data_IF_767376761928
#
_entry.id   IF_767376761928
#
_cell.length_a   1.000
_cell.length_b   1.000
_cell.length_c   1.000
_cell.angle_alpha   90.00
_cell.angle_beta   90.00
_cell.angle_gamma   90.00
#
_symmetry.space_group_name_H-M   'P 1'
#
loop_
_entity.id
_entity.type
_entity.pdbx_description
1 polymer ?
#
# COMPACT_ATOMS: atom_id res chain seq x y z
N UNK A 1 -14.54 -8.30 -10.53
CA UNK A 1 -14.94 -8.59 -11.73
C UNK A 1 -15.65 -7.05 -12.17
N UNK A 2 -16.80 -6.43 -11.91
CA UNK A 2 -17.20 -5.52 -12.73
C UNK A 2 -16.68 -4.39 -13.20
N UNK A 3 -15.26 -4.41 -12.15
CA UNK A 3 -14.61 -2.92 -12.38
C UNK A 3 -13.35 -3.46 -14.10
N UNK A 4 -13.28 -4.46 -13.56
CA UNK A 4 -12.46 -5.36 -14.86
C UNK A 4 -13.10 -5.01 -15.91
N UNK A 5 -14.75 -5.86 -16.02
CA UNK A 5 -15.12 -5.29 -17.27
C UNK A 5 -15.37 -4.20 -18.07
N UNK A 6 -15.46 -3.34 -16.88
CA UNK A 6 -15.67 -1.61 -17.16
C UNK A 6 -14.67 -1.14 -17.48
N UNK A 7 -13.51 -1.95 -17.50
CA UNK A 7 -11.88 -1.32 -17.88
C UNK A 7 -11.88 -2.05 -18.96
N UNK A 8 -12.34 -3.16 -19.78
CA UNK A 8 -12.19 -4.03 -21.24
C UNK A 8 -10.57 -5.24 -21.01
N UNK A 9 -10.75 -5.24 -19.17
CA UNK A 9 -9.34 -6.09 -19.38
C UNK A 9 -9.73 -7.22 -18.34
N UNK A 10 -8.84 -8.51 -18.33
CA UNK A 10 -8.66 -9.61 -17.86
C UNK A 10 -7.94 -9.81 -16.61
N UNK A 11 -8.10 -10.51 -15.83
CA UNK A 11 -7.12 -10.41 -14.75
C UNK A 11 -5.83 -11.10 -15.05
N UNK A 12 -5.62 -11.95 -16.03
CA UNK A 12 -4.34 -12.26 -16.57
C UNK A 12 -3.59 -10.87 -16.93
N UNK A 13 -4.29 -9.47 -17.37
CA UNK A 13 -3.79 -8.27 -17.70
C UNK A 13 -3.07 -7.55 -16.02
N UNK A 14 -3.08 -7.80 -15.39
CA UNK A 14 -2.80 -7.70 -13.85
C UNK A 14 -1.97 -8.55 -12.74
N UNK A 15 -0.74 -8.03 -12.03
CA UNK A 15 0.09 -8.88 -11.48
C UNK A 15 -1.07 -9.32 -10.52
N UNK A 16 -0.36 -10.53 -9.66
CA UNK A 16 -1.18 -11.61 -9.03
C UNK A 16 -0.89 -10.61 -7.36
N UNK A 17 -1.93 -10.75 -6.99
CA UNK A 17 -1.96 -10.03 -5.48
C UNK A 17 -1.37 -10.83 -4.44
N UNK A 18 -0.56 -10.00 -3.89
CA UNK A 18 0.11 -10.92 -2.73
C UNK A 18 0.05 -9.60 -1.45
N UNK A 19 0.33 -10.48 -0.39
CA UNK A 19 0.59 -9.95 1.41
C UNK A 19 1.67 -8.82 1.12
N UNK A 20 1.36 -7.60 1.78
CA UNK A 20 2.58 -6.76 1.87
C UNK A 20 3.41 -7.19 2.30
N UNK A 21 4.10 -8.46 3.09
CA UNK A 21 4.91 -9.05 3.62
C UNK A 21 5.55 -10.33 2.69
N UNK A 22 4.71 -10.68 1.49
CA UNK A 22 5.21 -11.41 0.47
C UNK A 22 6.38 -11.39 0.36
N UNK A 23 7.56 -11.97 -0.08
CA UNK A 23 9.40 -11.92 -0.23
C UNK A 23 9.26 -12.50 -1.03
N UNK A 24 9.87 -12.34 -2.28
CA UNK A 24 10.73 -12.82 -3.57
C UNK A 24 12.49 -12.92 -2.96
N UNK A 25 12.95 -14.33 -3.78
CA UNK A 25 13.93 -14.39 -3.67
C UNK A 25 15.07 -14.85 -4.99
N UNK A 26 16.17 -15.34 -5.09
CA UNK A 26 16.36 -15.68 -6.43
C UNK A 26 16.88 -14.15 -7.80
N UNK A 27 17.29 -13.16 -7.49
CA UNK A 27 17.45 -12.58 -7.93
C UNK A 27 18.87 -12.76 -8.85
N UNK A 28 18.36 -12.20 -10.52
CA UNK A 28 19.43 -12.10 -11.27
C UNK A 28 20.56 -12.06 -11.07
N UNK A 29 21.65 -12.74 -11.31
CA UNK A 29 23.28 -12.48 -11.09
C UNK A 29 23.82 -11.16 -11.34
N UNK A 30 23.51 -10.55 -12.59
CA UNK A 30 23.74 -9.45 -13.16
C UNK A 30 23.23 -8.31 -12.14
N UNK A 31 21.46 -8.29 -11.98
CA UNK A 31 21.31 -7.27 -10.97
C UNK A 31 21.42 -7.26 -9.63
N UNK A 32 22.02 -8.57 -9.10
CA UNK A 32 22.65 -9.04 -7.57
C UNK A 32 24.07 -8.05 -8.00
N UNK A 33 24.77 -8.69 -8.62
CA UNK A 33 26.18 -7.20 -8.60
C UNK A 33 26.49 -6.28 -8.84
N UNK A 34 25.23 -5.89 -9.78
CA UNK A 34 25.03 -3.92 -9.99
C UNK A 34 24.40 -2.95 -8.57
N UNK A 35 23.68 -3.90 -8.20
CA UNK A 35 23.39 -3.46 -7.11
C UNK A 35 23.65 -4.20 -5.75
N UNK A 36 24.75 -4.72 -6.00
CA UNK A 36 26.25 -5.21 -4.68
C UNK A 36 25.46 -5.78 -3.47
N UNK A 37 24.41 -6.78 -4.21
CA UNK A 37 23.70 -7.61 -3.16
C UNK A 37 23.91 -9.03 -3.18
N UNK A 38 23.31 -10.20 -2.48
CA UNK A 38 23.24 -11.51 -2.62
C UNK A 38 22.27 -11.84 -3.59
N UNK A 39 22.50 -13.08 -4.42
CA UNK A 39 21.49 -13.57 -5.28
C UNK A 39 20.23 -13.57 -4.78
N UNK A 40 20.58 -14.49 -2.96
CA UNK A 40 19.81 -15.05 -2.13
C UNK A 40 18.99 -13.46 -1.10
N UNK A 41 19.40 -12.60 -1.67
CA UNK A 41 18.66 -11.23 -1.13
C UNK A 41 17.60 -11.30 -0.75
N UNK A 42 16.40 -11.49 0.33
CA UNK A 42 15.34 -11.31 -0.08
C UNK A 42 14.71 -9.84 -0.11
N UNK A 43 13.46 -9.72 -1.19
CA UNK A 43 12.72 -8.71 -1.50
C UNK A 43 11.52 -8.64 -1.07
N UNK A 44 11.22 -7.75 -0.35
CA UNK A 44 9.99 -7.66 -0.06
C UNK A 44 8.91 -6.81 -0.47
N UNK A 45 7.44 -7.23 -1.11
CA UNK A 45 6.77 -6.53 -2.16
C UNK A 45 6.74 -5.07 -1.35
N UNK A 46 6.15 -4.72 -0.34
CA UNK A 46 6.18 -3.61 0.46
C UNK A 46 4.57 -3.21 0.23
N UNK A 47 4.14 -1.66 0.66
CA UNK A 47 3.16 -1.49 0.33
C UNK A 47 2.82 -0.39 -0.03
N UNK A 48 2.14 1.10 -0.15
CA UNK A 48 2.25 2.44 -1.01
C UNK A 48 2.74 2.74 -0.22
N UNK A 49 3.22 4.38 0.04
CA UNK A 49 4.10 5.42 0.36
C UNK A 49 3.06 5.72 1.97
N UNK A 50 1.64 6.15 1.07
CA UNK A 50 0.73 6.33 2.45
C UNK A 50 0.23 5.47 3.65
N UNK A 51 0.40 4.48 2.84
CA UNK A 51 -0.10 2.69 4.13
C UNK A 51 1.47 2.92 4.57
N UNK A 52 2.44 2.96 4.15
CA UNK A 52 3.89 2.60 5.10
C UNK A 52 3.96 3.51 6.08
N UNK A 53 3.57 4.78 5.48
CA UNK A 53 3.56 6.20 6.13
C UNK A 53 3.10 6.15 7.74
N UNK A 54 1.82 5.60 7.61
CA UNK A 54 1.28 5.48 8.80
C UNK A 54 1.58 4.80 9.91
N UNK A 55 2.35 3.27 9.32
CA UNK A 55 3.05 2.12 9.73
C UNK A 55 3.93 3.00 10.38
N UNK A 56 4.87 3.43 9.91
CA UNK A 56 6.34 4.44 10.10
C UNK A 56 6.18 5.51 11.39
N UNK A 57 5.11 5.87 11.86
CA UNK A 57 4.37 6.94 12.67
C UNK A 57 3.69 5.91 14.22
N UNK A 58 3.65 4.97 14.24
CA UNK A 58 3.36 4.13 14.87
C UNK A 58 1.40 4.39 14.50
N UNK A 59 1.24 5.25 13.53
CA UNK A 59 -0.80 5.57 13.97
C UNK A 59 -1.76 4.28 13.15
N UNK A 60 -1.45 3.07 13.85
CA UNK A 60 -1.78 1.73 13.54
C UNK A 60 -3.10 1.61 14.73
N UNK A 61 -3.09 1.78 15.90
CA UNK A 61 -4.35 1.75 16.31
C UNK A 61 -5.33 2.17 16.55
N UNK A 62 -6.68 1.93 17.04
CA UNK A 62 -8.00 2.33 17.19
C UNK A 62 -7.79 3.87 17.29
N UNK A 63 -8.26 4.85 16.61
CA UNK A 63 -8.74 6.61 17.18
C UNK A 63 -7.18 7.13 16.81
N UNK A 64 -6.62 6.44 16.62
CA UNK A 64 -5.02 7.10 16.31
C UNK A 64 -5.08 7.92 14.85
N UNK A 65 -4.82 8.94 14.72
CA UNK A 65 -4.50 9.27 13.46
C UNK A 65 -2.96 10.21 12.92
N UNK A 66 -3.10 9.69 11.90
CA UNK A 66 -1.76 10.07 11.42
C UNK A 66 -1.81 11.90 10.19
N UNK A 67 -1.18 12.96 10.62
CA UNK A 67 -1.44 14.10 9.89
C UNK A 67 -0.06 14.58 9.54
N UNK A 68 0.34 14.31 7.75
CA UNK A 68 1.33 14.94 7.85
C UNK A 68 1.07 16.49 6.75
N UNK A 69 1.80 17.37 7.06
CA UNK A 69 2.03 18.71 7.12
C UNK A 69 2.87 18.99 5.96
N UNK A 70 3.20 19.11 4.90
CA UNK A 70 4.61 19.68 3.89
C UNK A 70 3.92 20.62 2.68
N UNK A 71 4.36 20.49 1.53
CA UNK A 71 3.77 21.88 0.68
C UNK A 71 2.19 20.77 0.13
N UNK A 72 2.39 19.87 0.58
CA UNK A 72 1.04 18.92 0.62
C UNK A 72 0.72 18.56 2.04
N UNK A 73 -0.23 18.17 2.00
CA UNK A 73 -1.06 17.78 3.76
C UNK A 73 -1.82 15.87 3.19
N UNK A 74 -1.40 15.29 4.30
CA UNK A 74 -2.97 14.22 4.26
C UNK A 74 -2.92 13.70 5.80
N UNK A 75 -4.34 13.42 5.62
CA UNK A 75 -4.88 12.76 6.81
C UNK A 75 -5.35 11.39 7.26
N UNK A 76 -5.15 10.49 7.95
CA UNK A 76 -5.10 9.06 7.79
C UNK A 76 -5.12 8.14 9.02
N UNK A 77 -6.20 7.24 9.09
CA UNK A 77 -6.19 6.31 10.06
C UNK A 77 -5.83 4.93 9.74
N UNK A 78 -6.09 3.96 10.78
CA UNK A 78 -6.40 2.93 10.97
C UNK A 78 -7.51 2.11 10.96
N UNK A 79 -8.23 1.42 10.24
CA UNK A 79 -9.65 0.54 10.10
C UNK A 79 -9.35 -1.13 10.39
N UNK A 80 -9.78 -1.59 11.18
CA UNK A 80 -9.84 -3.51 11.14
C UNK A 80 -11.27 -3.77 10.09
N UNK A 81 -11.32 -3.30 8.87
CA UNK A 81 -12.61 -3.67 7.74
C UNK A 81 -12.33 -2.45 6.90
N UNK A 82 -12.70 -2.58 4.96
CA UNK A 82 -12.83 -2.29 4.63
C UNK A 82 -13.84 -0.55 5.34
N UNK A 83 -13.75 0.85 5.13
CA UNK A 83 -14.58 1.28 4.86
C UNK A 83 -14.44 2.39 4.06
N UNK A 84 -15.01 2.33 3.26
CA UNK A 84 -15.70 3.28 1.83
C UNK A 84 -16.89 4.39 2.24
N UNK A 85 -16.40 5.86 1.34
CA UNK A 85 -17.29 7.05 1.78
C UNK A 85 -18.36 7.26 0.95
N UNK A 86 -19.38 7.22 0.89
CA UNK A 86 -20.54 7.31 -0.06
C UNK A 86 -20.31 8.69 -1.10
N UNK A 87 -19.29 9.47 -0.52
CA UNK A 87 -19.50 10.61 -0.70
C UNK A 87 -18.29 10.74 -1.73
N UNK A 88 -17.16 9.63 -1.43
CA UNK A 88 -16.22 9.63 -2.32
C UNK A 88 -15.01 10.60 -2.02
N UNK A 89 -15.35 10.84 -0.72
CA UNK A 89 -14.40 11.81 0.08
C UNK A 89 -12.93 11.11 0.58
N UNK A 90 -13.01 10.21 0.74
CA UNK A 90 -11.50 9.55 1.67
C UNK A 90 -11.31 8.11 0.64
N UNK A 91 -10.22 7.91 0.75
CA UNK A 91 -9.63 6.79 0.27
C UNK A 91 -9.42 5.49 1.21
N UNK A 92 -9.86 4.39 0.69
CA UNK A 92 -9.46 3.09 1.72
C UNK A 92 -8.80 2.31 1.21
N UNK A 93 -7.30 2.18 1.67
CA UNK A 93 -6.35 0.69 1.10
C UNK A 93 -5.56 -0.32 2.06
N UNK A 94 -5.74 -1.22 1.05
CA UNK A 94 -5.38 -2.30 2.22
C UNK A 94 -4.03 -1.91 2.61
N UNK A 95 -3.36 -3.03 3.91
CA UNK A 95 -2.30 -2.84 4.45
C UNK A 95 -2.02 -4.00 5.27
N UNK A 96 -3.24 -4.79 5.89
CA UNK A 96 -2.77 -6.20 6.05
C UNK A 96 -4.12 -6.57 5.28
N UNK A 97 -4.44 -8.49 5.95
CA UNK A 97 -5.61 -9.30 5.80
C UNK A 97 -6.49 -8.56 6.26
N UNK A 98 -6.26 -7.48 7.54
CA UNK A 98 -6.99 -7.00 8.83
C UNK A 98 -7.39 -5.90 9.15
N UNK A 99 -6.32 -5.34 8.27
CA UNK A 99 -5.69 -3.61 8.34
C UNK A 99 -5.95 -2.37 6.94
N UNK A 100 -6.90 -1.74 6.79
CA UNK A 100 -6.82 -0.59 5.85
C UNK A 100 -6.67 0.84 6.64
N UNK A 101 -5.69 1.25 5.71
CA UNK A 101 -5.92 2.60 5.71
C UNK A 101 -6.52 3.56 5.13
N UNK A 102 -7.29 4.50 5.85
CA UNK A 102 -8.66 5.66 5.41
C UNK A 102 -7.95 6.67 5.62
N UNK A 103 -8.11 7.68 4.68
CA UNK A 103 -7.87 9.08 4.19
C UNK A 103 -8.48 9.99 3.31
N UNK A 104 -7.32 11.13 3.35
CA UNK A 104 -7.74 12.14 2.86
C UNK A 104 -6.51 12.80 2.22
N UNK A 105 -6.03 13.10 0.92
CA UNK A 105 -4.74 14.29 0.78
C UNK A 105 -5.83 15.58 0.91
N UNK A 106 -4.36 16.38 0.77
CA UNK A 106 -5.04 17.97 1.24
C UNK A 106 -4.15 18.60 0.36
N UNK A 107 -4.05 19.66 -0.49
CA UNK A 107 -3.23 20.08 -1.29
C UNK A 107 -3.16 21.74 -1.76
N UNK A 108 -3.97 22.30 -0.47
CA UNK A 108 -4.11 23.77 -0.35
C UNK A 108 -2.61 24.62 -1.45
#
# INVERSE_FOLDING_TARGET
>A
EEALHVAGITDDKLSKLVPTTHSLTGLDEEFAKEMNVLVSTPFVVGASDGVLSNLGVNAIDPGVVAVTIGTSGAIRAVTNRPVTDPKGRIFCYALTEDHWVIGGPVNN
#
